data_IF_378483868554
#
_entry.id   IF_378483868554
#
_cell.length_a   1.000
_cell.length_b   1.000
_cell.length_c   1.000
_cell.angle_alpha   90.00
_cell.angle_beta   90.00
_cell.angle_gamma   90.00
#
_symmetry.space_group_name_H-M   'P 1'
#
loop_
_entity.id
_entity.type
_entity.pdbx_description
1 polymer ?
#
# COMPACT_ATOMS: atom_id res chain seq x y z
N UNK A 1 -12.01 5.28 -39.75
CA UNK A 1 -12.56 5.29 -38.19
C UNK A 1 -11.72 4.63 -37.51
N UNK A 2 -10.75 4.85 -36.18
CA UNK A 2 -9.58 3.82 -36.14
C UNK A 2 -9.81 3.57 -34.70
N UNK A 3 -10.26 2.17 -34.17
CA UNK A 3 -10.07 1.69 -33.12
C UNK A 3 -8.50 1.22 -32.07
N UNK A 4 -8.47 1.29 -31.14
CA UNK A 4 -7.42 1.13 -30.31
C UNK A 4 -7.49 0.04 -29.17
N UNK A 5 -6.83 -1.17 -29.14
CA UNK A 5 -7.06 -1.84 -27.83
C UNK A 5 -5.53 -1.96 -27.61
N UNK A 6 -5.49 -1.65 -26.13
CA UNK A 6 -4.60 -2.40 -24.88
C UNK A 6 -4.53 -3.05 -24.09
N UNK A 7 -3.68 -3.82 -23.28
CA UNK A 7 -3.28 -4.76 -22.25
C UNK A 7 -3.31 -4.23 -21.13
N UNK A 8 -3.67 -4.09 -19.95
CA UNK A 8 -2.67 -3.77 -18.70
C UNK A 8 -2.82 -4.98 -17.85
N UNK A 9 -1.87 -4.33 -17.12
CA UNK A 9 -1.83 -5.46 -15.79
C UNK A 9 -2.45 -4.76 -14.34
N UNK A 10 -3.57 -5.48 -13.97
CA UNK A 10 -3.94 -5.18 -12.48
C UNK A 10 -3.02 -4.96 -11.54
N UNK A 11 -2.95 -4.02 -10.93
CA UNK A 11 -1.99 -3.44 -9.64
C UNK A 11 -2.50 -4.62 -8.55
N UNK A 12 -1.51 -5.10 -7.70
CA UNK A 12 -2.08 -5.84 -6.72
C UNK A 12 -2.15 -5.09 -5.29
N UNK A 13 -3.13 -4.83 -4.61
CA UNK A 13 -3.20 -4.11 -3.84
C UNK A 13 -3.46 -5.18 -2.46
N UNK A 14 -2.69 -4.56 -1.43
CA UNK A 14 -2.82 -5.46 0.19
C UNK A 14 -3.00 -4.75 1.18
N UNK A 15 -4.35 -4.53 1.79
CA UNK A 15 -4.57 -3.26 2.78
C UNK A 15 -3.68 -4.40 4.22
N UNK A 16 -3.27 -3.51 4.78
CA UNK A 16 -2.45 -3.53 6.07
C UNK A 16 -2.47 -2.85 7.18
N UNK A 17 -2.96 -3.14 8.61
CA UNK A 17 -2.62 -2.28 9.41
C UNK A 17 -2.05 -2.51 10.38
N UNK A 18 -1.63 -1.51 11.39
CA UNK A 18 -0.50 -1.79 12.47
C UNK A 18 -1.41 -1.01 12.98
N UNK A 19 -0.39 -1.21 14.22
CA UNK A 19 -1.00 -0.09 15.82
C UNK A 19 0.67 0.38 16.42
N UNK A 20 0.27 1.22 17.31
CA UNK A 20 1.67 1.70 17.94
C UNK A 20 1.00 2.83 18.62
N UNK A 21 2.03 3.56 19.81
CA UNK A 21 1.70 4.12 20.97
C UNK A 21 1.49 5.82 20.43
N UNK A 22 2.47 6.02 19.29
CA UNK A 22 2.06 7.27 18.65
C UNK A 22 2.46 7.19 17.00
N UNK A 23 2.19 7.82 16.25
CA UNK A 23 2.57 7.78 14.96
C UNK A 23 3.78 6.76 14.21
N UNK A 24 4.81 7.28 14.72
CA UNK A 24 6.30 6.79 14.61
C UNK A 24 5.97 5.35 14.87
N UNK A 25 6.13 4.83 15.98
CA UNK A 25 5.19 3.48 16.79
C UNK A 25 4.63 2.66 15.55
N UNK A 26 3.53 3.03 15.24
CA UNK A 26 2.34 2.70 14.28
C UNK A 26 2.88 2.30 13.10
N UNK A 27 3.95 3.47 12.31
CA UNK A 27 4.27 3.26 10.91
C UNK A 27 5.31 2.45 10.78
N UNK A 28 6.36 2.14 12.00
CA UNK A 28 7.47 1.50 11.96
C UNK A 28 7.04 -0.16 11.95
N UNK A 29 6.11 -0.22 12.69
CA UNK A 29 4.75 -1.73 12.85
C UNK A 29 4.27 -1.59 11.45
N UNK A 30 4.20 -0.92 10.77
CA UNK A 30 3.28 -1.01 9.46
C UNK A 30 4.14 -1.51 8.31
N UNK A 31 5.21 -0.99 8.39
CA UNK A 31 7.00 -0.95 7.79
C UNK A 31 6.99 -2.02 8.05
N UNK A 32 7.31 -2.91 8.88
CA UNK A 32 7.37 -4.33 9.14
C UNK A 32 6.73 -5.37 8.79
N UNK A 33 5.58 -4.76 8.25
CA UNK A 33 4.61 -6.05 7.42
C UNK A 33 4.89 -5.76 5.86
N UNK A 34 5.21 -4.61 5.40
CA UNK A 34 5.28 -4.72 3.96
C UNK A 34 6.29 -5.68 3.33
N UNK A 35 5.58 -6.96 2.75
CA UNK A 35 6.49 -7.51 1.98
C UNK A 35 7.88 -6.97 0.99
N UNK A 36 8.52 -8.10 0.77
CA UNK A 36 10.09 -7.16 0.27
C UNK A 36 9.89 -6.87 -1.26
N UNK A 37 10.08 -5.75 -1.13
CA UNK A 37 9.82 -5.02 -3.34
C UNK A 37 8.25 -4.94 -2.74
N UNK A 38 8.26 -4.18 -2.41
CA UNK A 38 6.68 -3.64 -2.17
C UNK A 38 6.73 -2.30 -1.42
N UNK A 39 5.69 -1.14 -1.63
CA UNK A 39 6.20 -0.10 -1.49
C UNK A 39 4.60 0.63 -0.75
N UNK A 40 4.72 1.21 0.11
CA UNK A 40 2.86 2.25 0.75
C UNK A 40 2.55 2.79 -0.35
N UNK A 41 1.51 2.56 -1.04
CA UNK A 41 1.18 3.56 -1.81
C UNK A 41 0.48 4.58 -1.13
N UNK A 42 -0.07 5.01 0.09
CA UNK A 42 -0.92 5.78 0.69
C UNK A 42 -0.34 5.00 2.78
N UNK A 43 -0.53 6.02 3.41
CA UNK A 43 -0.70 5.99 4.39
C UNK A 43 -1.61 6.64 5.62
N UNK A 44 -2.68 6.03 6.19
CA UNK A 44 -3.71 7.12 6.45
C UNK A 44 -4.02 6.87 8.01
N UNK A 45 -4.18 7.43 9.06
CA UNK A 45 -4.16 7.39 10.14
C UNK A 45 -5.41 7.12 10.63
N UNK A 46 -6.13 5.42 11.12
CA UNK A 46 -7.05 5.40 11.06
C UNK A 46 -7.39 6.44 12.43
N UNK A 47 -8.84 7.35 12.73
CA UNK A 47 -9.53 7.84 13.63
C UNK A 47 -10.56 7.13 14.74
#
# INVERSE_FOLDING_TARGET
MIKVAGVIRPVEKKDIRAEGNNYEDAREALQAKIPEGWAPQQILVER
#
